data_IF_835177740330
#
_entry.id   IF_835177740330
#
_cell.length_a   1.000
_cell.length_b   1.000
_cell.length_c   1.000
_cell.angle_alpha   90.00
_cell.angle_beta   90.00
_cell.angle_gamma   90.00
#
_symmetry.space_group_name_H-M   'P 1'
#
loop_
_entity.id
_entity.type
_entity.pdbx_description
1 polymer ?
#
# COMPACT_ATOMS: atom_id res chain seq x y z
N UNK A 1 17.45 4.33 -18.02
CA UNK A 1 18.20 3.43 -17.39
C UNK A 1 17.34 3.03 -16.01
N UNK A 2 17.40 1.71 -16.16
CA UNK A 2 16.23 1.10 -14.57
C UNK A 2 17.57 1.01 -13.66
N UNK A 3 17.99 1.80 -12.91
CA UNK A 3 18.76 1.52 -11.71
C UNK A 3 18.08 0.13 -10.93
N UNK A 4 18.78 -0.78 -10.99
CA UNK A 4 18.55 -1.85 -9.79
C UNK A 4 18.58 -1.66 -8.63
N UNK A 5 17.71 -2.05 -7.92
CA UNK A 5 17.81 -2.14 -6.61
C UNK A 5 19.10 -2.13 -5.96
N UNK A 6 19.40 -1.54 -5.08
CA UNK A 6 20.76 -1.75 -4.62
C UNK A 6 20.94 -2.94 -3.53
N UNK A 7 21.85 -3.64 -3.41
CA UNK A 7 21.29 -4.77 -2.23
C UNK A 7 20.97 -4.48 -1.06
N UNK A 8 21.58 -2.97 -0.97
CA UNK A 8 20.98 -2.51 0.30
C UNK A 8 19.98 -2.22 0.72
N UNK A 9 19.00 -1.74 -0.08
CA UNK A 9 17.67 -2.08 -0.35
C UNK A 9 16.87 -3.25 -0.17
N UNK A 10 16.91 -3.85 -1.09
CA UNK A 10 16.92 -5.51 -0.92
C UNK A 10 17.26 -5.85 0.87
N UNK A 11 18.11 -5.79 1.32
CA UNK A 11 18.15 -6.81 2.39
C UNK A 11 17.66 -5.50 3.66
N UNK A 12 17.26 -4.61 3.85
CA UNK A 12 16.29 -3.43 4.54
C UNK A 12 14.72 -4.10 4.38
N UNK A 13 14.14 -4.61 2.74
CA UNK A 13 13.16 -4.95 2.25
C UNK A 13 12.74 -6.41 3.44
N UNK A 14 13.86 -7.45 3.35
CA UNK A 14 13.92 -8.31 3.79
C UNK A 14 13.74 -9.12 5.26
N UNK A 15 14.48 -7.89 5.73
CA UNK A 15 14.50 -7.60 7.18
C UNK A 15 12.86 -6.83 7.56
N UNK A 16 12.65 -6.16 7.68
CA UNK A 16 11.42 -5.87 7.36
C UNK A 16 10.52 -6.88 7.10
N UNK A 17 9.84 -7.25 6.31
CA UNK A 17 9.19 -8.74 6.13
C UNK A 17 9.49 -9.77 6.97
N UNK A 18 10.70 -10.04 7.62
CA UNK A 18 10.96 -10.75 8.59
C UNK A 18 10.61 -10.30 9.69
N UNK A 19 10.63 -9.21 9.74
CA UNK A 19 10.34 -8.72 11.59
C UNK A 19 8.27 -8.45 11.02
N UNK A 20 7.99 -8.02 10.20
CA UNK A 20 6.34 -8.52 10.35
C UNK A 20 6.06 -9.59 10.29
N UNK A 21 6.27 -10.75 9.66
CA UNK A 21 6.17 -12.16 9.66
C UNK A 21 5.82 -12.85 11.35
N UNK A 22 7.07 -12.13 12.20
CA UNK A 22 7.25 -12.65 13.34
C UNK A 22 5.93 -11.52 14.22
N UNK A 23 6.07 -10.34 13.65
CA UNK A 23 5.00 -9.99 14.58
C UNK A 23 3.48 -10.12 14.59
N UNK A 24 3.09 -10.37 13.39
CA UNK A 24 1.79 -11.31 12.84
C UNK A 24 1.66 -12.75 13.69
N UNK A 25 2.56 -13.69 13.43
CA UNK A 25 2.55 -14.28 13.95
C UNK A 25 1.96 -14.49 15.71
N UNK A 26 3.18 -13.43 16.30
CA UNK A 26 2.81 -13.71 17.53
C UNK A 26 1.58 -13.21 18.03
N UNK A 27 0.68 -11.94 17.04
CA UNK A 27 -0.36 -11.39 17.36
C UNK A 27 -1.71 -12.68 16.97
N UNK A 28 -1.19 -13.01 16.00
CA UNK A 28 -2.09 -14.53 15.94
C UNK A 28 -1.97 -15.61 16.97
N UNK A 29 -1.08 -16.25 17.61
CA UNK A 29 -0.95 -16.60 18.94
C UNK A 29 -1.39 -16.35 20.37
N UNK A 30 -0.78 -14.75 20.84
CA UNK A 30 -1.34 -14.21 21.89
C UNK A 30 -1.91 -13.11 22.09
N UNK A 31 -2.44 -12.37 20.36
CA UNK A 31 -3.04 -10.71 21.10
C UNK A 31 -1.72 -10.18 20.92
N UNK A 32 -1.92 -8.81 20.34
CA UNK A 32 -1.29 -7.97 20.46
C UNK A 32 -0.74 -6.79 21.88
N UNK A 33 -1.04 -7.43 23.05
CA UNK A 33 -0.47 -7.07 23.60
C UNK A 33 0.34 -8.02 24.91
N UNK A 34 0.29 -9.78 23.82
CA UNK A 34 0.49 -10.84 24.59
C UNK A 34 2.22 -10.96 24.20
N UNK A 35 3.25 -10.14 23.86
CA UNK A 35 4.05 -10.06 23.34
C UNK A 35 4.96 -8.54 23.48
N UNK A 36 5.90 -8.74 23.33
CA UNK A 36 6.77 -7.22 23.52
C UNK A 36 7.59 -6.86 21.84
N UNK A 37 8.25 -5.46 21.85
CA UNK A 37 9.42 -5.46 20.31
C UNK A 37 10.65 -5.98 21.17
N UNK A 38 10.68 -6.73 22.14
CA UNK A 38 12.32 -7.36 22.64
C UNK A 38 11.96 -8.98 22.20
N UNK A 39 10.54 -9.44 22.32
CA UNK A 39 10.75 -10.30 21.79
C UNK A 39 10.91 -10.82 20.46
N UNK A 40 10.13 -9.63 19.81
CA UNK A 40 9.90 -9.79 18.59
C UNK A 40 11.39 -9.60 17.72
N UNK A 41 12.24 -8.60 18.21
CA UNK A 41 13.90 -8.70 17.95
C UNK A 41 14.45 -9.76 17.97
N UNK A 42 13.93 -10.58 19.23
CA UNK A 42 14.84 -11.50 19.46
C UNK A 42 14.55 -12.87 18.21
N UNK A 43 13.44 -12.93 18.02
CA UNK A 43 13.05 -14.12 16.96
C UNK A 43 13.36 -13.76 15.58
N UNK A 44 13.00 -12.49 14.95
CA UNK A 44 13.74 -11.76 13.97
C UNK A 44 15.41 -11.71 14.03
N UNK A 45 15.95 -12.25 14.93
CA UNK A 45 17.45 -11.84 14.90
C UNK A 45 18.07 -10.53 14.74
N UNK A 46 17.46 -9.39 14.99
CA UNK A 46 17.67 -8.32 14.88
C UNK A 46 17.69 -7.44 16.18
N UNK A 47 18.58 -6.25 16.77
CA UNK A 47 18.02 -5.12 17.29
C UNK A 47 17.44 -4.61 17.77
N UNK A 48 17.24 -4.22 18.98
CA UNK A 48 16.23 -3.05 19.22
C UNK A 48 16.17 -1.75 18.28
N UNK A 49 17.13 -1.55 18.10
CA UNK A 49 17.82 -0.43 17.62
C UNK A 49 17.52 -0.51 15.74
N UNK A 50 17.77 -1.75 15.94
CA UNK A 50 17.76 -2.21 14.15
C UNK A 50 16.05 -2.35 13.66
N UNK A 51 14.92 -2.85 14.94
CA UNK A 51 13.39 -2.38 15.18
C UNK A 51 12.89 -1.09 14.81
N UNK A 52 13.68 -0.30 15.57
CA UNK A 52 13.11 0.79 15.38
C UNK A 52 13.26 1.79 14.28
N UNK A 53 14.23 1.22 13.69
CA UNK A 53 15.10 1.61 12.82
C UNK A 53 14.04 2.00 11.24
N UNK A 54 13.29 0.30 11.19
CA UNK A 54 11.88 -0.11 10.53
C UNK A 54 10.57 0.43 10.81
N UNK A 55 10.28 0.48 12.11
CA UNK A 55 9.14 0.17 12.62
C UNK A 55 8.76 0.76 13.92
N UNK A 56 8.10 2.32 13.61
CA UNK A 56 8.00 3.21 15.12
C UNK A 56 7.36 2.57 16.07
N UNK A 57 6.05 1.18 15.65
CA UNK A 57 5.94 0.25 17.13
C UNK A 57 5.35 -0.46 16.37
N UNK A 58 5.39 -1.76 17.42
CA UNK A 58 4.58 -3.19 17.14
C UNK A 58 3.20 -3.00 16.36
N UNK A 59 2.72 -2.35 16.29
CA UNK A 59 1.73 -2.18 16.08
C UNK A 59 1.77 -1.87 13.81
N UNK A 60 2.54 -1.25 13.99
CA UNK A 60 3.25 -0.85 12.92
C UNK A 60 3.70 -2.00 11.69
N UNK A 61 4.64 -2.94 13.02
CA UNK A 61 5.00 -3.94 12.27
C UNK A 61 4.47 -5.15 11.86
N UNK A 62 3.36 -5.04 12.89
CA UNK A 62 2.05 -6.36 12.35
C UNK A 62 1.04 -5.49 11.40
N UNK A 63 1.50 -3.99 10.61
CA UNK A 63 0.71 -3.80 9.58
C UNK A 63 1.61 -3.84 8.77
N UNK A 64 3.08 -4.38 8.90
CA UNK A 64 4.01 -4.29 7.81
C UNK A 64 4.89 -2.82 7.28
N UNK A 65 4.29 -1.88 8.14
CA UNK A 65 4.52 -0.25 8.01
C UNK A 65 5.84 -0.26 8.41
N UNK A 66 6.77 0.43 7.10
CA UNK A 66 8.22 0.76 7.48
C UNK A 66 7.63 2.04 7.50
N UNK A 67 8.89 2.86 8.63
CA UNK A 67 8.56 4.17 9.21
C UNK A 67 9.47 5.07 7.56
N UNK A 68 9.73 4.33 6.99
CA UNK A 68 10.82 4.46 5.63
C UNK A 68 10.33 4.74 4.52
N UNK A 69 9.00 5.37 3.86
CA UNK A 69 8.60 4.34 2.90
C UNK A 69 9.93 4.99 1.45
N UNK A 70 10.11 3.78 0.94
CA UNK A 70 11.50 3.37 -0.09
C UNK A 70 10.26 3.62 -1.29
N UNK A 71 9.99 5.06 -1.89
CA UNK A 71 8.90 5.07 -2.82
C UNK A 71 9.50 6.47 -3.49
N UNK A 72 10.56 7.00 -2.72
CA UNK A 72 11.34 8.68 -4.02
C UNK A 72 10.92 8.48 -5.26
N UNK A 73 12.14 7.27 -5.49
CA UNK A 73 12.11 6.75 -7.21
C UNK A 73 10.90 6.59 -7.91
N UNK A 74 9.83 6.10 -7.13
CA UNK A 74 8.23 5.77 -7.72
C UNK A 74 7.40 7.27 -7.58
N UNK A 75 7.47 7.84 -6.57
CA UNK A 75 7.30 9.49 -6.21
C UNK A 75 7.55 10.31 -7.42
N UNK A 76 9.04 10.16 -7.61
CA UNK A 76 9.26 11.00 -8.65
C UNK A 76 9.48 10.77 -10.24
N UNK A 77 9.07 9.41 -10.24
CA UNK A 77 8.29 8.75 -11.56
C UNK A 77 7.07 9.13 -12.14
N UNK A 78 6.34 9.23 -11.00
CA UNK A 78 4.97 9.94 -11.14
C UNK A 78 5.06 11.41 -11.43
N UNK A 79 5.65 12.12 -10.67
CA UNK A 79 5.74 13.45 -10.89
C UNK A 79 6.42 13.75 -12.20
N UNK A 80 7.38 13.19 -12.66
CA UNK A 80 7.58 12.81 -14.18
C UNK A 80 7.08 12.68 -14.94
N UNK A 81 5.80 11.90 -14.91
CA UNK A 81 4.64 10.95 -16.04
C UNK A 81 4.33 12.07 -16.73
N UNK A 82 4.39 11.48 -18.08
CA UNK A 82 3.36 12.14 -18.97
C UNK A 82 2.01 11.56 -19.39
N UNK A 83 1.44 10.63 -18.80
CA UNK A 83 0.63 9.60 -19.22
C UNK A 83 -0.77 10.20 -18.56
N UNK A 84 -2.04 9.85 -19.04
CA UNK A 84 -2.69 10.17 -18.39
C UNK A 84 -3.21 10.41 -16.87
N UNK A 85 -3.00 10.97 -16.07
CA UNK A 85 -3.31 11.18 -14.41
C UNK A 85 -3.32 10.03 -13.67
N UNK A 86 -5.06 9.18 -14.11
CA UNK A 86 -5.21 7.68 -13.61
C UNK A 86 -4.32 6.71 -14.18
N UNK A 87 -3.88 7.07 -14.96
CA UNK A 87 -2.95 5.63 -15.62
C UNK A 87 -1.79 5.89 -14.42
N UNK A 88 -1.43 7.15 -14.35
CA UNK A 88 0.69 7.17 -13.41
C UNK A 88 -0.06 6.94 -12.09
N UNK A 89 -1.16 7.65 -11.65
CA UNK A 89 -1.56 7.05 -9.87
C UNK A 89 -1.82 5.95 -10.11
N UNK A 90 -2.62 4.69 -10.82
CA UNK A 90 -2.85 3.29 -10.45
C UNK A 90 -1.22 2.76 -10.76
N UNK A 91 -0.51 3.13 -11.84
CA UNK A 91 0.90 2.75 -11.49
C UNK A 91 1.39 2.64 -10.11
N UNK A 92 1.75 3.87 -9.88
CA UNK A 92 2.11 4.14 -8.51
C UNK A 92 1.85 3.45 -7.43
N UNK A 93 0.65 3.05 -7.31
CA UNK A 93 -0.42 2.33 -6.45
C UNK A 93 -0.12 1.12 -6.42
N UNK A 94 0.25 0.49 -7.83
CA UNK A 94 0.58 -0.70 -8.55
C UNK A 94 2.03 -1.04 -7.64
N UNK A 95 2.63 -0.27 -8.24
CA UNK A 95 4.32 -0.40 -7.41
C UNK A 95 4.55 -0.15 -5.91
N UNK A 96 3.60 0.70 -5.22
CA UNK A 96 3.82 0.53 -3.76
C UNK A 96 3.19 -0.85 -3.73
N UNK A 97 2.09 -1.65 -4.14
CA UNK A 97 1.57 -2.96 -3.66
C UNK A 97 3.09 -4.18 -4.02
N UNK A 98 3.64 -4.00 -4.95
CA UNK A 98 4.61 -4.53 -5.30
C UNK A 98 5.39 -4.77 -4.27
N UNK A 99 6.31 -3.23 -4.12
CA UNK A 99 7.09 -3.13 -2.92
C UNK A 99 6.16 -3.61 -1.52
N UNK A 100 5.56 -3.42 -1.33
CA UNK A 100 4.88 -4.08 0.33
C UNK A 100 5.13 -5.22 0.21
N UNK A 101 5.01 -6.22 -0.64
CA UNK A 101 5.15 -7.54 -1.01
C UNK A 101 3.79 -8.35 -0.32
N UNK A 102 2.89 -7.21 -0.80
CA UNK A 102 1.73 -7.78 -0.56
C UNK A 102 1.08 -9.28 -1.52
N UNK A 103 1.12 -10.07 -0.50
CA UNK A 103 0.91 -11.37 -1.26
C UNK A 103 -0.46 -11.88 -0.79
N UNK A 104 -1.34 -12.99 -1.08
CA UNK A 104 -2.44 -12.99 -0.68
C UNK A 104 -2.59 -13.74 0.37
N UNK A 105 -1.69 -14.61 0.91
CA UNK A 105 -1.31 -14.78 2.22
C UNK A 105 -0.69 -13.61 3.19
N UNK A 106 -0.10 -13.05 3.16
CA UNK A 106 0.35 -11.01 3.47
C UNK A 106 -1.29 -11.03 4.00
N UNK A 107 -1.80 -10.60 2.88
CA UNK A 107 -2.89 -9.43 3.27
C UNK A 107 -4.37 -10.66 3.76
N UNK A 108 -4.28 -11.75 4.01
CA UNK A 108 -5.02 -12.57 4.77
C UNK A 108 -4.56 -12.01 6.49
N UNK A 109 -3.54 -12.54 6.25
CA UNK A 109 -2.42 -12.06 7.93
C UNK A 109 -2.88 -11.25 8.58
N UNK A 110 -2.82 -9.75 7.66
CA UNK A 110 -2.82 -8.43 8.04
C UNK A 110 -5.22 -8.57 8.41
N UNK A 111 -5.98 -9.18 7.72
CA UNK A 111 -7.10 -8.96 7.58
C UNK A 111 -7.43 -9.43 8.85
N UNK A 112 -6.78 -10.78 9.10
CA UNK A 112 -6.87 -11.73 10.29
C UNK A 112 -6.38 -10.79 11.81
N UNK A 113 -5.45 -9.76 11.74
CA UNK A 113 -5.22 -9.40 12.59
C UNK A 113 -5.81 -8.15 13.16
N UNK A 114 -6.65 -7.50 12.07
CA UNK A 114 -7.18 -6.18 11.97
C UNK A 114 -8.88 -6.84 12.68
N UNK A 115 -8.71 -7.71 12.10
CA UNK A 115 -10.43 -7.85 12.55
C UNK A 115 -10.48 -8.57 14.21
N UNK A 116 -9.16 -9.27 14.78
CA UNK A 116 -8.89 -9.31 16.24
C UNK A 116 -8.38 -8.74 16.85
N UNK A 117 -8.41 -7.45 16.28
CA UNK A 117 -7.60 -6.40 17.07
C UNK A 117 -7.98 -4.95 16.82
N UNK A 118 -9.31 -4.63 17.51
CA UNK A 118 -10.16 -3.13 16.86
C UNK A 118 -8.94 -1.84 16.76
N UNK A 119 -8.34 -2.30 17.54
CA UNK A 119 -6.96 -0.96 17.42
C UNK A 119 -5.98 -1.01 16.19
N UNK A 120 -5.79 -2.12 15.51
CA UNK A 120 -5.06 -2.06 14.39
C UNK A 120 -6.22 -1.63 13.22
N UNK A 121 -7.55 -1.96 13.73
CA UNK A 121 -8.24 -1.89 12.21
C UNK A 121 -8.30 0.04 12.39
N UNK A 122 -8.21 0.66 13.39
CA UNK A 122 -8.35 2.13 13.77
C UNK A 122 -7.20 2.83 13.26
N UNK A 123 -5.73 2.53 13.89
CA UNK A 123 -4.49 2.66 13.42
C UNK A 123 -4.41 2.85 11.45
N UNK A 124 -4.75 1.11 10.94
CA UNK A 124 -5.20 1.27 9.42
C UNK A 124 -5.54 2.10 9.07
N UNK A 125 -7.03 2.31 9.30
CA UNK A 125 -7.71 3.73 8.63
C UNK A 125 -7.38 5.11 8.85
N UNK A 126 -6.91 5.21 9.89
CA UNK A 126 -6.04 6.30 10.10
C UNK A 126 -4.91 6.56 8.99
N UNK A 127 -4.38 5.68 8.97
CA UNK A 127 -2.98 5.65 8.03
C UNK A 127 -3.67 5.82 6.82
N UNK A 128 -4.26 4.94 6.15
CA UNK A 128 -5.45 5.10 5.02
C UNK A 128 -5.53 6.35 4.43
N UNK A 129 -5.87 7.54 5.41
CA UNK A 129 -6.65 8.55 5.26
C UNK A 129 -5.30 9.32 5.39
N UNK A 130 -4.37 9.22 5.64
CA UNK A 130 -2.90 10.12 5.86
C UNK A 130 -2.51 9.40 4.42
N UNK A 131 -2.20 8.71 3.97
CA UNK A 131 -1.96 8.19 2.56
C UNK A 131 -2.65 8.64 1.79
N UNK A 132 -3.79 8.56 1.72
CA UNK A 132 -4.97 9.73 0.87
C UNK A 132 -4.36 10.86 0.98
N UNK A 133 -4.15 11.66 1.53
CA UNK A 133 -3.98 13.20 1.51
C UNK A 133 -2.51 13.18 1.35
N UNK A 134 -1.47 12.71 1.46
CA UNK A 134 -0.17 12.43 0.71
C UNK A 134 -0.74 12.49 -1.04
N UNK A 135 -1.42 11.35 -1.33
CA UNK A 135 -1.28 11.02 -2.68
C UNK A 135 -2.01 12.58 -3.19
N UNK A 136 -2.93 13.10 -2.86
CA UNK A 136 -4.04 14.35 -2.89
C UNK A 136 -2.53 15.29 -3.30
N UNK A 137 -1.51 15.43 -2.29
CA UNK A 137 -0.76 16.69 -2.70
C UNK A 137 0.37 15.87 -3.62
N UNK A 138 0.68 14.99 -3.70
CA UNK A 138 1.22 14.57 -4.90
C UNK A 138 0.50 14.94 -6.38
N UNK A 139 -0.73 14.52 -6.58
CA UNK A 139 -1.39 14.92 -7.80
C UNK A 139 -1.16 16.91 -7.74
N UNK A 140 -1.72 17.47 -6.99
CA UNK A 140 -1.58 18.62 -7.09
C UNK A 140 -0.27 19.09 -7.50
N UNK A 141 0.81 18.65 -7.09
CA UNK A 141 1.85 19.09 -7.36
C UNK A 141 2.36 19.10 -8.75
N UNK A 142 1.87 17.50 -9.72
CA UNK A 142 2.07 17.17 -11.02
C UNK A 142 1.20 17.92 -12.02
N UNK A 143 -0.06 17.95 -11.63
CA UNK A 143 -1.11 18.76 -12.34
C UNK A 143 -0.83 20.30 -12.32
N UNK A 144 0.15 20.29 -10.81
CA UNK A 144 -0.18 22.25 -11.11
C UNK A 144 -1.48 23.01 -10.39
N UNK A 145 -1.81 22.31 -9.62
CA UNK A 145 -3.24 22.07 -9.16
C UNK A 145 -3.45 23.17 -7.78
N UNK A 146 -3.91 24.24 -7.52
CA UNK A 146 -4.21 24.53 -6.19
C UNK A 146 -4.17 23.77 -5.03
N UNK A 147 -3.62 24.19 -4.11
CA UNK A 147 -3.86 23.05 -2.74
C UNK A 147 -5.65 23.02 -2.40
N UNK A 148 -6.12 21.68 -2.25
CA UNK A 148 -7.11 21.27 -1.94
C UNK A 148 -8.43 21.39 -2.99
N UNK A 149 -7.69 21.46 -4.44
CA UNK A 149 -8.36 21.58 -5.44
C UNK A 149 -9.20 20.08 -5.26
N UNK A 150 -10.78 19.74 -5.67
CA UNK A 150 -11.54 18.94 -5.75
C UNK A 150 -10.98 17.55 -7.04
N UNK A 151 -10.43 17.75 -7.87
CA UNK A 151 -9.79 17.21 -8.97
C UNK A 151 -8.67 16.35 -8.52
N UNK A 152 -7.66 16.97 -7.67
CA UNK A 152 -6.84 16.18 -6.98
C UNK A 152 -7.69 14.58 -6.18
N UNK A 153 -8.22 15.28 -4.89
CA UNK A 153 -9.10 14.42 -3.98
C UNK A 153 -9.58 13.33 -4.92
N UNK A 154 -10.54 13.71 -6.32
CA UNK A 154 -11.54 13.00 -6.95
C UNK A 154 -10.27 11.70 -7.54
N UNK A 155 -9.48 12.62 -8.26
CA UNK A 155 -8.87 11.28 -8.97
C UNK A 155 -8.24 9.89 -7.77
N UNK A 156 -7.94 10.69 -6.83
CA UNK A 156 -6.96 9.82 -5.28
C UNK A 156 -8.33 8.20 -5.00
N UNK A 157 -9.70 9.22 -4.88
CA UNK A 157 -10.45 8.38 -4.39
C UNK A 157 -10.97 7.34 -5.60
N UNK A 158 -11.18 7.89 -6.88
CA UNK A 158 -11.34 6.84 -7.77
C UNK A 158 -10.64 5.62 -7.77
N UNK A 159 -9.48 6.24 -7.47
CA UNK A 159 -8.35 5.03 -8.09
C UNK A 159 -8.39 4.14 -6.61
N UNK A 160 -8.45 4.72 -5.44
CA UNK A 160 -8.45 4.45 -4.42
C UNK A 160 -9.52 2.72 -3.96
N UNK A 161 -10.24 3.82 -4.67
CA UNK A 161 -12.05 3.06 -4.66
C UNK A 161 -11.67 1.64 -5.70
N UNK A 162 -10.87 1.91 -7.16
CA UNK A 162 -10.93 0.38 -7.89
C UNK A 162 -9.60 -0.31 -7.13
N UNK A 163 -9.17 0.52 -6.63
CA UNK A 163 -7.73 -0.74 -6.08
C UNK A 163 -8.25 -0.97 -4.37
N UNK A 164 -9.54 -0.83 -3.87
CA UNK A 164 -9.79 -1.73 -2.95
C UNK A 164 -10.69 -2.94 -3.79
N UNK A 165 -11.44 -2.39 -4.69
CA UNK A 165 -11.87 -3.18 -5.37
C UNK A 165 -11.01 -4.71 -6.43
N UNK A 166 -9.85 -4.01 -6.76
CA UNK A 166 -9.03 -4.65 -6.90
C UNK A 166 -8.00 -6.05 -5.74
N UNK A 167 -8.19 -5.43 -4.71
CA UNK A 167 -7.74 -6.35 -3.50
C UNK A 167 -8.55 -7.15 -3.12
N UNK A 168 -9.69 -6.82 -3.10
CA UNK A 168 -10.81 -8.04 -2.95
C UNK A 168 -10.89 -9.40 -3.84
N UNK A 169 -10.71 -9.11 -5.05
CA UNK A 169 -10.48 -10.20 -5.98
C UNK A 169 -9.17 -10.93 -5.89
N UNK A 170 -8.21 -9.72 -5.97
CA UNK A 170 -6.68 -10.58 -5.19
C UNK A 170 -6.73 -11.72 -3.95
N UNK A 171 -7.34 -11.32 -3.32
CA UNK A 171 -7.25 -12.25 -2.22
C UNK A 171 -8.34 -13.33 -2.34
N UNK A 172 -9.23 -13.60 -3.02
CA UNK A 172 -10.41 -14.16 -3.85
C UNK A 172 -9.49 -15.57 -3.45
N UNK A 173 -10.28 -16.42 -3.43
CA UNK A 173 -10.00 -18.24 -3.74
C UNK A 173 -9.75 -18.18 -5.38
N UNK A 174 -8.92 -18.76 -5.88
CA UNK A 174 -8.45 -19.25 -6.75
C UNK A 174 -7.89 -17.56 -7.74
N UNK A 175 -7.64 -16.60 -7.08
CA UNK A 175 -7.11 -15.41 -8.14
C UNK A 175 -5.78 -15.94 -8.07
N UNK A 176 -5.43 -16.17 -9.49
CA UNK A 176 -4.02 -16.08 -9.96
C UNK A 176 -3.40 -14.61 -10.72
N UNK A 177 -4.48 -13.96 -10.98
CA UNK A 177 -4.36 -12.36 -11.83
C UNK A 177 -3.35 -11.62 -10.68
N UNK A 178 -2.21 -11.16 -11.23
CA UNK A 178 -1.33 -10.07 -10.08
C UNK A 178 -2.23 -8.78 -9.92
N UNK A 179 -2.27 -8.04 -8.86
CA UNK A 179 -2.93 -6.72 -8.61
C UNK A 179 -2.75 -5.74 -9.42
N UNK A 180 -1.85 -5.84 -10.73
CA UNK A 180 -1.59 -4.57 -11.22
C UNK A 180 -2.59 -4.80 -12.32
N UNK A 181 -3.00 -5.77 -12.85
CA UNK A 181 -3.52 -6.13 -13.68
C UNK A 181 -4.76 -6.04 -13.62
N UNK A 182 -5.49 -6.26 -12.19
CA UNK A 182 -6.96 -6.60 -11.67
C UNK A 182 -7.19 -4.81 -11.54
N UNK A 183 -6.16 -4.00 -11.04
CA UNK A 183 -6.48 -2.43 -11.05
C UNK A 183 -6.81 -1.61 -12.32
N UNK A 184 -5.85 -2.21 -12.97
CA UNK A 184 -5.88 -1.87 -14.89
C UNK A 184 -6.99 -2.13 -15.44
N UNK A 185 -7.52 -3.53 -15.61
CA UNK A 185 -8.59 -3.61 -15.90
C UNK A 185 -9.98 -2.77 -15.16
N UNK A 186 -9.77 -2.18 -13.75
CA UNK A 186 -11.11 -1.94 -13.67
C UNK A 186 -10.85 -0.38 -13.85
N UNK A 187 -9.92 -0.30 -14.00
CA UNK A 187 -9.56 1.64 -14.23
C UNK A 187 -10.24 1.64 -15.41
N UNK A 188 -9.75 0.59 -16.66
CA UNK A 188 -10.52 0.75 -17.80
C UNK A 188 -12.40 0.41 -18.12
N UNK A 189 -12.49 -0.37 -17.12
CA UNK A 189 -13.76 -0.45 -16.89
C UNK A 189 -14.64 0.49 -16.39
N UNK A 190 -14.11 1.66 -15.49
CA UNK A 190 -14.57 2.69 -15.23
C UNK A 190 -14.40 4.02 -16.51
N UNK A 191 -13.73 3.70 -17.12
CA UNK A 191 -13.18 4.92 -18.42
C UNK A 191 -14.73 4.22 -19.51
N UNK A 192 -15.00 3.01 -19.66
CA UNK A 192 -15.66 2.95 -20.35
C UNK A 192 -17.20 2.91 -19.89
N UNK A 193 -17.52 2.97 -18.71
CA UNK A 193 -18.58 3.18 -18.12
C UNK A 193 -18.72 4.97 -17.99
N UNK A 194 -18.11 5.56 -17.80
CA UNK A 194 -17.80 6.91 -17.94
C UNK A 194 -17.81 7.94 -18.97
N UNK A 195 -17.27 7.28 -20.18
CA UNK A 195 -17.22 7.71 -21.64
C UNK A 195 -19.23 8.00 -21.72
N UNK A 196 -19.05 9.31 -22.09
CA UNK A 196 -20.63 9.56 -22.74
C UNK A 196 -21.07 8.34 -24.06
N UNK A 197 -21.77 7.86 -24.02
CA UNK A 197 -22.28 7.07 -25.22
C UNK A 197 -22.84 7.68 -26.50
N UNK A 198 -22.37 7.59 -27.13
CA UNK A 198 -22.54 8.26 -28.72
C UNK A 198 -23.79 7.60 -28.93
N UNK A 199 -24.63 6.96 -28.99
CA UNK A 199 -26.22 6.35 -29.10
C UNK A 199 -27.14 7.17 -28.03
N UNK A 200 -26.59 7.62 -27.16
CA UNK A 200 -27.54 7.78 -26.61
C UNK A 200 -28.42 9.60 -26.55
N UNK A 201 -27.57 9.90 -27.86
CA UNK A 201 -27.82 11.51 -27.71
C UNK A 201 -28.64 11.73 -29.00
N UNK A 202 -29.11 10.64 -29.41
CA UNK A 202 -30.35 11.36 -30.61
C UNK A 202 -32.01 11.29 -30.04
#
# INVERSE_FOLDING_TARGET
MNSAPTGRSERMAATAARVTTVARRLTAERGLTGFTVEEVCERAGISRRTFFNYFATKDDAVLGRSAHRDDEDLVAAFLDGTAPLLDDLARLTAQRWARADMTVENCREVQAAVEREPRLLAKFLEQLLRDEQSDVELVERREGLPRGDVRAATAVQVVGALAVGAVREFVSEGSTTPFADLLTRRLDAARTLLSPDPERTS
#
